data_IF_148223380702
#
_entry.id   IF_148223380702
#
_cell.length_a   1.000
_cell.length_b   1.000
_cell.length_c   1.000
_cell.angle_alpha   90.00
_cell.angle_beta   90.00
_cell.angle_gamma   90.00
#
_symmetry.space_group_name_H-M   'P 1'
#
loop_
_entity.id
_entity.type
_entity.pdbx_description
1 polymer ?
#
# COMPACT_ATOMS: atom_id res chain seq x y z
N UNK A 1 -0.28 12.00 -10.34
CA UNK A 1 -1.17 11.27 -9.59
C UNK A 1 -1.20 11.49 -8.27
N UNK A 2 -2.81 11.83 -8.01
CA UNK A 2 -3.22 12.18 -6.33
C UNK A 2 -3.41 11.10 -5.45
N UNK A 3 -3.07 11.26 -4.07
CA UNK A 3 -4.25 10.20 -3.16
C UNK A 3 -5.68 9.97 -3.59
N UNK A 4 -6.51 10.65 -4.14
CA UNK A 4 -8.26 10.36 -4.43
C UNK A 4 -7.35 9.56 -5.58
N UNK A 5 -6.84 9.88 -7.28
CA UNK A 5 -6.44 8.89 -7.64
C UNK A 5 -6.17 7.60 -7.26
N UNK A 6 -5.44 7.55 -6.63
CA UNK A 6 -5.05 6.18 -6.06
C UNK A 6 -6.27 5.41 -5.19
N UNK A 7 -6.83 5.97 -4.46
CA UNK A 7 -8.11 5.68 -3.86
C UNK A 7 -9.12 5.16 -4.97
N UNK A 8 -9.24 6.05 -5.84
CA UNK A 8 -10.52 6.04 -6.63
C UNK A 8 -10.03 4.25 -7.94
N UNK A 9 -8.46 4.35 -8.27
CA UNK A 9 -8.25 3.04 -8.66
C UNK A 9 -7.80 1.90 -7.59
N UNK A 10 -7.73 1.95 -6.49
CA UNK A 10 -7.64 0.71 -5.55
C UNK A 10 -9.11 0.68 -5.48
N UNK A 11 -10.21 1.01 -5.30
CA UNK A 11 -11.58 1.02 -5.39
C UNK A 11 -12.30 0.04 -6.48
N UNK A 12 -11.89 0.42 -7.70
CA UNK A 12 -12.28 -0.15 -8.72
C UNK A 12 -11.49 -1.37 -8.89
N UNK A 13 -10.14 -1.73 -8.08
CA UNK A 13 -9.70 -2.97 -8.56
C UNK A 13 -9.65 -3.64 -7.26
N UNK A 14 -10.73 -3.46 -6.04
CA UNK A 14 -10.83 -4.14 -4.69
C UNK A 14 -10.52 -5.75 -5.23
N UNK A 15 -10.95 -6.37 -6.19
CA UNK A 15 -10.77 -7.74 -5.82
C UNK A 15 -9.16 -8.19 -6.20
N UNK A 16 -8.03 -7.22 -6.27
CA UNK A 16 -6.99 -7.60 -6.34
C UNK A 16 -6.57 -7.50 -4.95
N UNK A 17 -7.28 -6.62 -4.19
CA UNK A 17 -6.61 -6.46 -2.72
C UNK A 17 -7.16 -7.72 -2.07
N UNK A 18 -8.39 -8.69 -2.56
CA UNK A 18 -9.18 -9.54 -1.82
C UNK A 18 -7.89 -10.84 -2.33
N UNK A 19 -7.76 -11.31 -3.48
CA UNK A 19 -6.83 -12.06 -4.05
C UNK A 19 -5.64 -12.42 -2.64
N UNK A 20 -4.85 -11.38 -2.62
CA UNK A 20 -3.77 -11.16 -1.90
C UNK A 20 -3.57 -11.51 -0.68
N UNK A 21 -5.16 -11.11 0.13
CA UNK A 21 -5.45 -11.23 1.65
C UNK A 21 -5.15 -9.92 2.03
N UNK A 22 -5.28 -8.68 1.69
CA UNK A 22 -5.02 -7.62 1.98
C UNK A 22 -6.53 -7.63 3.02
N UNK A 23 -5.82 -6.66 4.25
CA UNK A 23 -7.30 -6.29 5.41
C UNK A 23 -7.49 -5.48 5.12
N UNK A 24 -6.33 -4.58 5.12
CA UNK A 24 -6.39 -2.67 5.21
C UNK A 24 -5.11 -2.38 4.77
N UNK A 25 -5.24 -1.73 3.83
CA UNK A 25 -4.15 -0.37 3.10
C UNK A 25 -3.82 0.43 3.33
N UNK A 26 -3.16 1.36 3.52
CA UNK A 26 -2.48 2.56 3.75
C UNK A 26 -1.81 2.92 2.88
N UNK A 27 -1.62 4.73 2.96
CA UNK A 27 -0.59 5.35 2.13
C UNK A 27 -0.04 5.72 3.08
N UNK A 28 1.29 5.52 2.76
CA UNK A 28 2.70 6.74 3.34
C UNK A 28 3.52 7.38 2.75
N UNK A 29 4.78 8.05 3.22
CA UNK A 29 5.63 8.07 2.26
C UNK A 29 5.11 9.73 1.86
N UNK A 30 5.67 10.15 0.21
CA UNK A 30 5.74 11.35 -0.11
C UNK A 30 4.02 11.58 -0.49
N UNK A 31 3.66 10.38 -0.95
CA UNK A 31 2.04 10.59 -1.39
C UNK A 31 1.37 11.09 -0.03
N UNK A 32 1.63 10.89 0.83
CA UNK A 32 0.77 11.27 2.20
C UNK A 32 0.71 12.62 2.49
N UNK A 33 2.40 13.03 2.44
CA UNK A 33 2.60 14.45 2.93
C UNK A 33 2.60 15.86 1.42
N UNK A 34 1.65 15.07 0.74
CA UNK A 34 1.85 15.82 -0.46
C UNK A 34 2.79 16.41 -1.15
N UNK A 35 4.11 15.81 -1.50
CA UNK A 35 5.48 15.84 -1.29
C UNK A 35 5.70 15.39 -2.75
N UNK A 36 5.03 14.47 -2.99
CA UNK A 36 5.46 13.43 -4.40
C UNK A 36 6.34 14.36 -5.62
N UNK A 37 6.60 13.80 -6.36
CA UNK A 37 7.13 14.19 -7.22
C UNK A 37 7.18 13.00 -8.70
N UNK A 38 7.22 13.47 -9.92
CA UNK A 38 6.85 12.53 -10.83
C UNK A 38 7.99 11.30 -10.92
N UNK A 39 8.60 11.38 -10.36
CA UNK A 39 9.15 9.67 -9.72
C UNK A 39 9.10 9.45 -8.74
N UNK A 40 8.30 10.04 -7.70
CA UNK A 40 8.16 9.29 -6.54
C UNK A 40 7.13 8.03 -6.40
N UNK A 41 7.85 7.01 -5.66
CA UNK A 41 7.18 5.64 -5.40
C UNK A 41 5.69 5.98 -4.38
N UNK A 42 5.43 4.89 -5.06
CA UNK A 42 4.04 5.04 -4.02
C UNK A 42 4.23 4.00 -3.19
N UNK A 43 4.21 4.61 -1.74
CA UNK A 43 4.58 3.62 -0.69
C UNK A 43 3.44 2.94 -0.02
N UNK A 44 2.65 2.02 0.72
CA UNK A 44 1.59 1.23 0.96
C UNK A 44 2.48 0.28 2.32
N UNK A 45 1.54 0.54 3.52
CA UNK A 45 1.62 -0.13 4.34
C UNK A 45 0.32 -0.67 4.17
N UNK A 46 0.42 -2.52 4.43
CA UNK A 46 -0.83 -3.24 4.18
C UNK A 46 -0.68 -3.91 5.39
N UNK A 47 -1.99 -4.28 6.28
CA UNK A 47 -1.91 -5.65 7.07
C UNK A 47 -2.87 -6.65 6.03
N UNK A 48 -1.82 -8.02 6.29
CA UNK A 48 -2.82 -8.95 5.72
C UNK A 48 -3.15 -10.00 6.33
N UNK A 49 -4.06 -11.08 5.35
CA UNK A 49 -4.59 -11.91 6.69
C UNK A 49 -3.30 -13.22 6.82
N UNK A 50 -3.96 -14.03 7.16
CA UNK A 50 -3.08 -15.45 7.76
C UNK A 50 -2.73 -16.24 6.06
N UNK A 51 -1.22 -17.11 6.18
CA UNK A 51 -1.02 -17.65 5.23
C UNK A 51 -0.33 -16.79 4.21
N UNK A 52 -0.11 -15.31 4.08
CA UNK A 52 0.64 -14.92 3.22
C UNK A 52 1.97 -15.42 3.15
N UNK A 53 2.34 -14.83 1.91
CA UNK A 53 3.86 -15.47 1.59
C UNK A 53 4.69 -14.35 0.88
N UNK A 54 6.01 -14.04 1.39
CA UNK A 54 6.62 -13.00 0.96
C UNK A 54 6.25 -12.89 -0.91
N UNK A 55 6.37 -14.16 -1.68
CA UNK A 55 6.25 -14.10 -3.20
C UNK A 55 4.14 -13.59 -3.09
N UNK A 56 3.56 -13.66 -2.22
CA UNK A 56 2.25 -12.84 -2.29
C UNK A 56 2.34 -11.17 -2.08
N UNK A 57 3.66 -10.92 -1.15
CA UNK A 57 3.68 -9.70 -1.07
C UNK A 57 4.02 -9.20 -2.65
N UNK A 58 5.20 -9.41 -2.79
CA UNK A 58 5.79 -9.44 -4.18
C UNK A 58 5.02 -9.26 -5.53
N UNK A 59 4.03 -10.04 -5.43
CA UNK A 59 3.14 -10.80 -6.07
C UNK A 59 1.94 -9.18 -6.58
N UNK A 60 0.94 -8.91 -4.90
CA UNK A 60 0.84 -7.66 -4.52
C UNK A 60 1.18 -6.11 -5.37
N UNK A 61 2.21 -6.23 -5.10
CA UNK A 61 3.43 -5.35 -5.37
C UNK A 61 3.16 -4.87 -6.99
N UNK A 62 3.22 -5.82 -7.59
CA UNK A 62 3.68 -5.55 -8.74
C UNK A 62 2.27 -5.58 -9.34
N UNK A 63 1.35 -5.83 -9.33
CA UNK A 63 -0.19 -6.14 -9.97
C UNK A 63 -0.51 -4.57 -9.22
N UNK A 64 0.24 -3.94 -8.20
CA UNK A 64 -0.11 -2.32 -8.06
C UNK A 64 0.57 -2.13 -8.67
N UNK A 65 1.50 -2.02 -8.91
CA UNK A 65 2.61 -1.42 -10.06
C UNK A 65 2.16 -1.05 -11.27
N UNK A 66 1.47 -2.51 -12.19
CA UNK A 66 0.67 -2.59 -13.36
C UNK A 66 -0.54 -1.44 -13.38
N UNK A 67 -1.37 -1.46 -12.42
CA UNK A 67 -2.89 -0.71 -12.11
C UNK A 67 -2.46 0.43 -11.93
N UNK A 68 -1.99 1.01 -11.24
CA UNK A 68 -1.15 2.44 -10.90
C UNK A 68 -0.66 3.25 -11.87
N UNK A 69 0.48 2.18 -12.30
CA UNK A 69 1.41 3.00 -13.73
C UNK A 69 2.73 3.63 -13.09
N UNK A 70 2.90 3.48 -11.93
CA UNK A 70 4.20 3.92 -11.02
C UNK A 70 4.58 2.75 -10.27
N UNK A 71 5.94 3.26 -9.67
CA UNK A 71 6.35 2.06 -8.45
C UNK A 71 5.99 2.05 -7.31
N UNK A 72 5.84 0.74 -7.43
CA UNK A 72 4.74 0.62 -5.99
C UNK A 72 5.94 -0.23 -4.69
N UNK A 73 5.84 0.41 -3.84
CA UNK A 73 6.80 -0.78 -2.75
C UNK A 73 5.14 -0.51 -1.66
N UNK A 74 5.15 -2.47 -1.08
CA UNK A 74 4.25 -2.64 0.07
C UNK A 74 4.88 -2.92 1.25
N UNK A 75 4.53 -2.80 2.44
CA UNK A 75 5.54 -3.06 3.03
C UNK A 75 4.36 -3.89 4.72
N UNK A 76 4.81 -4.53 4.43
CA UNK A 76 3.78 -5.52 5.62
C UNK A 76 4.10 -5.03 7.16
N UNK A 77 2.26 -4.83 7.35
CA UNK A 77 2.76 -4.02 9.10
C UNK A 77 3.37 -5.00 9.95
N UNK A 78 3.44 -6.19 9.67
CA UNK A 78 4.12 -7.09 10.76
C UNK A 78 5.71 -7.09 10.47
N UNK A 79 6.04 -6.29 9.34
CA UNK A 79 7.45 -6.18 8.99
C UNK A 79 8.33 -5.26 9.58
N UNK A 80 7.36 -4.37 10.41
CA UNK A 80 7.58 -2.72 10.87
C UNK A 80 8.46 -3.41 12.26
N UNK A 81 9.84 -2.61 12.21
CA UNK A 81 10.51 -2.45 13.35
C UNK A 81 10.32 -1.68 14.08
N UNK A 82 11.04 -1.47 15.61
CA UNK A 82 10.51 -0.72 16.67
C UNK A 82 10.84 0.65 16.34
N UNK A 83 12.08 0.41 15.45
CA UNK A 83 12.41 2.07 15.35
C UNK A 83 11.86 3.12 14.19
N UNK A 84 11.34 2.42 13.30
CA UNK A 84 10.72 3.10 12.03
C UNK A 84 9.51 2.99 12.17
N UNK A 85 8.87 1.64 12.33
CA UNK A 85 7.45 1.94 12.72
C UNK A 85 6.36 2.92 13.02
N UNK A 86 6.59 3.17 14.49
CA UNK A 86 5.72 4.04 14.91
C UNK A 86 6.06 5.41 13.80
N UNK A 87 6.99 5.72 13.47
CA UNK A 87 7.00 6.72 12.05
C UNK A 87 6.21 6.38 11.21
N UNK A 88 5.84 5.45 10.58
CA UNK A 88 4.97 4.78 9.72
C UNK A 88 3.74 5.07 10.03
N UNK A 89 3.75 4.52 11.11
CA UNK A 89 2.02 3.96 11.49
C UNK A 89 1.05 5.16 12.05
N UNK A 90 2.40 6.54 12.17
CA UNK A 90 1.83 7.82 12.63
C UNK A 90 1.47 9.06 10.80
N UNK A 91 2.39 8.60 10.43
CA UNK A 91 2.28 9.19 9.20
C UNK A 91 0.86 8.65 8.22
N UNK A 92 0.92 6.91 8.63
CA UNK A 92 0.02 6.12 7.21
C UNK A 92 -1.38 6.96 7.26
N UNK A 93 -2.25 6.87 6.21
CA UNK A 93 -3.52 6.98 5.86
C UNK A 93 -4.06 6.16 5.79
N UNK A 94 -5.21 5.37 5.93
CA UNK A 94 -6.09 4.60 5.67
C UNK A 94 -6.61 4.82 4.39
N UNK A 95 -6.51 4.02 3.59
CA UNK A 95 -7.49 4.18 2.08
C UNK A 95 -8.00 2.94 1.74
N UNK A 96 -8.63 2.06 3.21
CA UNK A 96 -9.12 0.74 2.56
C UNK A 96 -9.08 -0.26 3.20
N UNK A 97 -9.99 -0.94 4.56
CA UNK A 97 -10.10 -1.47 5.27
C UNK A 97 -11.36 -2.42 5.22
N UNK A 98 -11.36 -3.03 6.53
CA UNK A 98 -12.71 -4.03 6.31
C UNK A 98 -12.62 -5.08 5.09
N UNK A 99 -11.14 -5.40 4.09
CA UNK A 99 -11.81 -6.17 3.47
C UNK A 99 -11.74 -7.67 3.53
#
# INVERSE_FOLDING_TARGET
MTKEDIKSVLGANIEILKKYKVKSISLFGSYVRNEQKDDSDIDFLVEFGEGVTLFDIVGLEGRLSEILKEKVNVVSKRGLNKYIGPYILKEAETIGEGL
#
